data_IF_658942688051
#
_entry.id   IF_658942688051
#
_cell.length_a   1.000
_cell.length_b   1.000
_cell.length_c   1.000
_cell.angle_alpha   90.00
_cell.angle_beta   90.00
_cell.angle_gamma   90.00
#
_symmetry.space_group_name_H-M   'P 1'
#
loop_
_entity.id
_entity.type
_entity.pdbx_description
1 polymer ?
#
# COMPACT_ATOMS: atom_id res chain seq x y z
N UNK A 1 -10.46 -9.97 4.11
CA UNK A 1 -10.32 -11.00 4.78
C UNK A 1 -9.94 -11.13 5.85
N UNK A 2 -10.07 -11.44 7.21
CA UNK A 2 -9.36 -12.20 8.11
C UNK A 2 -8.18 -10.90 8.43
N UNK A 3 -8.21 -9.87 8.08
CA UNK A 3 -7.19 -9.02 8.39
C UNK A 3 -7.90 -7.92 9.90
N UNK A 4 -6.80 -8.07 10.66
CA UNK A 4 -7.24 -6.72 12.16
C UNK A 4 -6.58 -5.96 11.83
N UNK A 5 -7.23 -4.63 12.30
CA UNK A 5 -6.38 -3.48 12.30
C UNK A 5 -5.09 -3.55 12.78
N UNK A 6 -3.97 -3.10 12.41
CA UNK A 6 -2.39 -3.23 12.63
C UNK A 6 -2.41 -1.43 12.26
N UNK A 7 -0.57 -1.40 13.14
CA UNK A 7 0.02 0.07 12.66
C UNK A 7 1.13 -0.65 13.02
N UNK A 8 2.11 0.06 11.59
CA UNK A 8 3.24 -0.41 11.30
C UNK A 8 3.81 0.96 10.91
N UNK A 9 5.06 1.27 11.30
CA UNK A 9 5.97 2.36 10.70
C UNK A 9 6.52 2.22 9.60
N UNK A 10 6.29 2.72 8.36
CA UNK A 10 7.04 2.54 7.05
C UNK A 10 7.53 4.14 6.10
N UNK A 11 8.21 3.40 5.46
CA UNK A 11 7.86 4.65 4.81
C UNK A 11 7.14 4.61 3.59
N UNK A 12 6.12 5.16 3.67
CA UNK A 12 4.86 5.43 2.71
C UNK A 12 4.62 6.63 1.64
N UNK A 13 4.69 6.20 0.46
CA UNK A 13 5.23 7.31 -0.63
C UNK A 13 3.50 7.15 -0.94
N UNK A 14 3.08 9.14 -1.26
CA UNK A 14 2.17 9.31 -0.66
C UNK A 14 2.36 10.30 -2.53
N UNK A 15 1.17 10.81 -2.53
CA UNK A 15 1.02 11.87 -4.28
C UNK A 15 0.98 11.12 -5.31
N UNK A 16 0.40 10.12 -5.24
CA UNK A 16 0.50 8.90 -6.70
C UNK A 16 -0.32 9.67 -7.82
N UNK A 17 0.27 9.56 -9.16
CA UNK A 17 -0.94 10.24 -10.19
C UNK A 17 -1.63 8.62 -10.39
N UNK A 18 -2.83 8.93 -10.69
CA UNK A 18 -3.52 7.64 -10.79
C UNK A 18 -4.54 8.27 -12.33
N UNK A 19 -5.05 7.39 -13.45
CA UNK A 19 -5.94 7.61 -14.29
C UNK A 19 -7.39 8.16 -13.60
N UNK A 20 -7.77 9.11 -14.38
CA UNK A 20 -9.10 9.66 -13.07
C UNK A 20 -9.42 9.82 -11.95
N UNK A 21 -10.36 10.15 -11.60
CA UNK A 21 -10.52 10.65 -10.17
C UNK A 21 -10.86 9.31 -9.04
N UNK A 22 -9.81 8.99 -7.97
CA UNK A 22 -10.19 8.63 -6.54
C UNK A 22 -11.29 9.19 -6.11
N UNK A 23 -12.64 9.11 -6.17
CA UNK A 23 -13.65 9.39 -4.88
C UNK A 23 -14.23 8.30 -4.65
N UNK A 24 -14.03 8.29 -3.08
CA UNK A 24 -14.77 7.25 -2.09
C UNK A 24 -14.00 5.69 -2.10
N UNK A 25 -14.74 4.72 -2.36
CA UNK A 25 -13.80 3.62 -1.91
C UNK A 25 -13.37 2.81 -3.39
N UNK A 26 -14.08 3.34 -4.53
CA UNK A 26 -14.27 2.53 -5.61
C UNK A 26 -14.50 3.49 -6.98
N UNK A 27 -12.86 4.35 -7.53
CA UNK A 27 -12.74 4.87 -8.88
C UNK A 27 -12.70 3.61 -9.89
N UNK A 28 -13.68 4.02 -11.14
CA UNK A 28 -13.20 4.01 -12.48
C UNK A 28 -12.47 4.91 -13.44
N UNK A 29 -11.76 4.23 -14.09
CA UNK A 29 -10.81 5.59 -15.34
C UNK A 29 -12.19 5.47 -16.56
N UNK A 30 -11.06 6.16 -17.65
CA UNK A 30 -11.92 6.60 -18.61
C UNK A 30 -12.29 5.16 -19.68
N UNK A 31 -11.16 3.99 -18.92
CA UNK A 31 -10.92 2.72 -20.08
C UNK A 31 -11.20 1.58 -19.21
N UNK A 32 -12.04 1.65 -17.93
CA UNK A 32 -13.11 0.78 -17.95
C UNK A 32 -12.29 -0.09 -16.25
N UNK A 33 -11.42 0.41 -15.73
CA UNK A 33 -10.51 -0.21 -14.90
C UNK A 33 -11.28 0.27 -13.40
N UNK A 34 -11.53 -0.66 -12.94
CA UNK A 34 -11.82 -0.80 -11.33
C UNK A 34 -10.86 -0.32 -10.64
N UNK A 35 -10.66 0.88 -9.84
CA UNK A 35 -9.83 1.28 -8.90
C UNK A 35 -9.99 1.06 -7.15
N UNK A 36 -9.63 0.26 -6.92
CA UNK A 36 -10.49 -0.32 -5.00
C UNK A 36 -9.42 0.00 -4.23
N UNK A 37 -9.23 1.37 -3.25
CA UNK A 37 -8.22 1.65 -2.56
C UNK A 37 -8.50 1.04 -0.98
N UNK A 38 -7.31 0.29 -0.73
CA UNK A 38 -7.30 -0.70 0.22
C UNK A 38 -6.99 0.08 1.61
N UNK A 39 -6.09 0.77 1.14
CA UNK A 39 -5.14 1.69 2.86
C UNK A 39 -5.16 2.80 2.23
N UNK A 40 -5.67 3.78 2.58
CA UNK A 40 -5.90 5.48 2.61
C UNK A 40 -5.28 6.06 3.92
N UNK A 41 -4.82 7.10 3.24
CA UNK A 41 -4.05 8.15 4.60
C UNK A 41 -4.67 9.34 4.19
N UNK A 42 -4.16 10.50 5.22
CA UNK A 42 -4.39 11.88 4.90
C UNK A 42 -3.08 11.97 5.63
N UNK A 43 -2.07 12.61 4.78
CA UNK A 43 -0.52 12.98 5.02
C UNK A 43 -1.01 14.54 5.56
N UNK A 44 -0.63 14.92 6.67
CA UNK A 44 -0.33 15.81 7.11
C UNK A 44 -0.36 16.97 6.41
N UNK A 45 -0.09 18.43 6.85
CA UNK A 45 0.25 19.44 5.88
C UNK A 45 1.88 19.66 6.15
N UNK A 46 2.37 19.70 7.59
CA UNK A 46 3.60 19.62 8.15
C UNK A 46 4.27 18.36 6.77
N UNK A 47 3.69 16.74 6.75
CA UNK A 47 4.40 16.43 5.91
C UNK A 47 4.59 17.34 4.53
N UNK A 48 3.32 17.59 3.85
CA UNK A 48 3.30 18.11 2.45
C UNK A 48 3.99 19.10 2.44
N UNK A 49 4.27 19.88 3.24
CA UNK A 49 5.04 20.86 3.38
C UNK A 49 6.96 20.52 3.84
N UNK A 50 7.16 19.23 4.26
CA UNK A 50 8.84 18.52 4.64
C UNK A 50 9.30 18.26 3.43
N UNK A 51 10.88 19.01 4.04
CA UNK A 51 11.89 18.29 3.12
C UNK A 51 11.96 17.02 2.57
N UNK A 52 11.93 16.62 1.63
CA UNK A 52 12.01 15.35 0.94
C UNK A 52 13.27 15.38 0.47
N UNK A 53 13.71 13.59 0.77
CA UNK A 53 15.19 13.12 0.78
C UNK A 53 15.80 13.48 -0.42
N UNK A 54 15.63 13.11 -1.81
CA UNK A 54 15.87 12.94 -3.01
C UNK A 54 14.71 13.96 -4.21
N UNK A 55 14.80 14.66 -5.15
CA UNK A 55 15.44 15.94 -4.88
C UNK A 55 14.62 16.55 -3.43
N UNK A 56 15.70 17.73 -2.89
CA UNK A 56 14.81 18.28 -1.78
C UNK A 56 13.55 19.08 -1.66
N UNK A 57 12.44 19.05 -1.08
CA UNK A 57 11.07 19.89 -1.64
C UNK A 57 11.62 20.92 -0.15
N UNK A 58 10.79 21.86 0.07
CA UNK A 58 8.59 21.23 -0.61
C UNK A 58 8.76 21.32 -2.03
N UNK A 59 7.22 20.76 -2.39
CA UNK A 59 6.92 21.25 -3.94
C UNK A 59 5.84 21.75 -4.15
N UNK A 60 5.18 22.68 -4.71
CA UNK A 60 4.23 23.46 -4.97
C UNK A 60 2.84 22.54 -5.18
N UNK A 61 3.15 21.47 -5.81
CA UNK A 61 2.31 20.10 -6.40
C UNK A 61 1.89 19.53 -5.50
N UNK A 62 2.93 19.29 -4.95
CA UNK A 62 2.20 18.76 -3.10
C UNK A 62 1.19 19.30 -2.48
N UNK A 63 1.64 20.26 -2.24
CA UNK A 63 1.86 21.81 -1.08
C UNK A 63 0.14 22.00 -1.41
N UNK A 64 -0.28 22.36 -2.73
CA UNK A 64 -1.75 22.19 -3.11
C UNK A 64 -2.60 21.06 -2.77
N UNK A 65 -2.49 19.85 -2.83
CA UNK A 65 -3.40 19.00 -1.81
C UNK A 65 -3.18 19.00 -1.09
N UNK A 66 -3.18 19.58 -0.35
CA UNK A 66 -3.67 19.31 1.22
C UNK A 66 -5.25 18.96 1.72
N UNK A 67 -5.34 18.45 2.43
CA UNK A 67 -6.64 17.76 2.84
C UNK A 67 -6.65 16.30 1.89
N UNK A 68 -6.53 16.36 0.97
CA UNK A 68 -6.62 15.27 0.00
C UNK A 68 -6.03 13.71 0.57
N UNK A 69 -6.95 13.03 0.45
CA UNK A 69 -6.89 11.63 0.54
C UNK A 69 -5.60 10.70 -0.31
N UNK A 70 -5.33 10.31 0.24
CA UNK A 70 -3.91 9.34 -0.34
C UNK A 70 -4.07 8.34 -0.64
N UNK A 71 -4.50 7.10 -1.33
CA UNK A 71 -4.18 5.53 -1.71
C UNK A 71 -2.78 4.83 -1.49
N UNK A 72 -2.72 4.29 -0.49
CA UNK A 72 -1.06 4.23 -0.20
C UNK A 72 -0.82 2.50 -0.35
N UNK A 73 -2.14 1.50 -0.57
CA UNK A 73 -2.61 0.32 -1.07
C UNK A 73 -3.74 0.26 -1.65
N UNK A 74 -3.73 -0.08 -2.90
CA UNK A 74 -4.85 -0.67 -4.42
C UNK A 74 -4.85 -1.75 -5.04
N UNK A 75 -6.42 -2.14 -5.19
CA UNK A 75 -6.64 -3.25 -6.18
C UNK A 75 -6.79 -2.82 -7.66
N UNK A 76 -7.03 -3.07 -8.40
CA UNK A 76 -7.19 -2.75 -9.75
C UNK A 76 -7.59 -3.79 -10.43
N UNK A 77 -8.96 -4.00 -10.90
CA UNK A 77 -9.94 -4.73 -11.95
C UNK A 77 -9.89 -4.21 -13.52
N UNK A 78 -9.53 -5.02 -14.57
CA UNK A 78 -9.83 -4.83 -15.68
C UNK A 78 -10.66 -5.29 -16.76
N UNK A 79 -11.59 -5.25 -17.19
CA UNK A 79 -12.65 -5.19 -18.19
C UNK A 79 -12.67 -6.85 -18.73
N UNK A 80 -11.37 -6.83 -19.22
CA UNK A 80 -10.89 -8.59 -19.69
C UNK A 80 -10.58 -9.75 -18.37
N UNK A 81 -10.58 -9.35 -16.97
CA UNK A 81 -10.12 -9.64 -15.87
C UNK A 81 -9.08 -10.01 -15.06
N UNK A 82 -8.36 -9.04 -15.72
CA UNK A 82 -7.09 -8.51 -15.40
C UNK A 82 -7.01 -8.04 -13.95
N UNK A 83 -6.09 -8.53 -13.14
CA UNK A 83 -5.89 -7.78 -11.79
C UNK A 83 -4.47 -7.11 -11.53
N UNK A 84 -4.79 -6.40 -10.74
CA UNK A 84 -3.32 -5.55 -10.35
C UNK A 84 -3.34 -5.44 -9.01
N UNK A 85 -2.62 -5.25 -8.21
CA UNK A 85 -2.26 -5.04 -6.66
C UNK A 85 -0.84 -4.16 -6.78
N UNK A 86 -0.86 -3.06 -6.07
CA UNK A 86 0.30 -1.91 -5.93
C UNK A 86 -0.27 -1.57 -4.78
N UNK A 87 1.33 -1.61 -3.63
CA UNK A 87 1.08 -0.78 -2.70
C UNK A 87 2.93 0.18 -1.94
N UNK A 88 2.99 1.11 -1.56
CA UNK A 88 3.69 1.92 -1.49
C UNK A 88 5.05 1.61 0.31
N UNK A 89 4.55 0.70 1.12
CA UNK A 89 4.85 0.65 1.91
C UNK A 89 6.03 -0.70 1.77
N UNK A 90 6.57 -0.94 2.59
CA UNK A 90 7.76 -2.24 2.39
C UNK A 90 9.26 -2.03 3.04
N UNK A 91 9.16 -0.77 2.96
CA UNK A 91 10.64 0.20 3.14
C UNK A 91 11.37 -0.50 4.29
N UNK A 92 10.60 -0.54 5.61
CA UNK A 92 11.45 -1.43 6.93
C UNK A 92 10.80 -2.88 6.74
N UNK A 93 11.76 -4.10 6.61
CA UNK A 93 11.81 -5.47 7.17
C UNK A 93 10.83 -5.41 7.71
N UNK A 94 11.01 -5.32 9.31
CA UNK A 94 10.69 -5.66 10.19
C UNK A 94 9.50 -5.47 10.34
N UNK A 95 8.72 -4.90 9.18
CA UNK A 95 6.94 -4.90 9.42
C UNK A 95 6.60 -6.08 8.44
N UNK A 96 7.60 -6.86 8.12
CA UNK A 96 7.11 -8.70 7.54
C UNK A 96 6.97 -9.35 8.97
N UNK A 97 7.53 -8.54 9.89
CA UNK A 97 6.92 -9.79 11.88
C UNK A 97 5.42 -9.88 11.97
N UNK A 98 4.96 -8.41 11.14
CA UNK A 98 3.61 -8.17 11.53
C UNK A 98 2.60 -9.07 10.86
N UNK A 99 2.09 -10.30 11.72
CA UNK A 99 0.95 -10.81 10.71
C UNK A 99 0.02 -10.61 9.96
N UNK A 100 -0.98 -9.20 10.14
CA UNK A 100 -1.92 -8.55 9.66
C UNK A 100 -1.44 -7.98 8.24
N UNK A 101 -0.02 -7.36 8.95
CA UNK A 101 0.39 -6.39 7.56
C UNK A 101 1.05 -7.39 6.72
N UNK A 102 1.39 -8.73 6.91
CA UNK A 102 1.67 -9.75 5.76
C UNK A 102 1.18 -10.26 5.25
N UNK A 103 -0.29 -10.80 5.99
CA UNK A 103 -1.65 -11.32 5.80
C UNK A 103 -2.05 -10.64 4.42
N UNK A 104 -2.33 -9.49 4.59
CA UNK A 104 -2.96 -8.19 3.34
C UNK A 104 -2.39 -8.34 2.33
N UNK A 105 -0.99 -8.79 2.33
CA UNK A 105 0.00 -9.17 0.88
C UNK A 105 -0.41 -10.23 0.50
N UNK A 106 -0.21 -11.03 0.98
CA UNK A 106 -0.76 -12.75 0.92
C UNK A 106 -2.20 -13.16 0.22
N UNK A 107 -3.00 -12.44 0.54
CA UNK A 107 -4.62 -12.42 0.68
C UNK A 107 -4.57 -11.68 -1.29
N UNK A 108 -3.49 -10.16 -1.25
CA UNK A 108 -3.21 -9.58 -2.67
C UNK A 108 -2.69 -10.82 -3.86
N UNK A 109 -1.84 -11.62 -3.16
CA UNK A 109 -1.08 -12.24 -3.87
C UNK A 109 -2.14 -13.41 -4.37
N UNK A 110 -2.76 -13.89 -3.70
CA UNK A 110 -3.79 -15.26 -3.84
C UNK A 110 -4.71 -14.68 -4.73
N UNK A 111 -5.13 -13.16 -4.39
CA UNK A 111 -6.42 -12.42 -5.36
C UNK A 111 -6.01 -12.20 -6.58
N UNK A 112 -4.68 -11.82 -6.47
CA UNK A 112 -3.74 -11.62 -8.60
C UNK A 112 -3.71 -12.90 -9.02
N UNK A 113 -3.46 -14.18 -8.49
CA UNK A 113 -3.53 -15.36 -8.64
C UNK A 113 -4.66 -16.15 -9.55
N UNK A 114 -6.16 -15.69 -9.01
CA UNK A 114 -7.30 -15.25 -9.19
C UNK A 114 -7.81 -17.33 -8.80
N UNK A 115 -7.14 -17.31 -7.27
CA UNK A 115 -7.13 -17.99 -6.19
C UNK A 115 -8.69 -17.42 -5.58
N UNK A 116 -9.01 -18.48 -4.71
CA UNK A 116 -10.26 -18.42 -3.55
C UNK A 116 -8.98 -17.69 -2.06
N UNK A 117 -9.14 -16.36 -2.33
CA UNK A 117 -8.52 -16.14 -0.41
C UNK A 117 -9.04 -16.69 0.81
N UNK A 118 -9.09 -17.44 1.64
CA UNK A 118 -9.07 -18.06 3.02
C UNK A 118 -10.24 -17.50 3.88
N UNK A 119 -11.32 -17.61 4.09
CA UNK A 119 -12.33 -16.66 5.29
C UNK A 119 -11.14 -16.04 6.22
N UNK A 120 -10.15 -16.97 7.02
CA UNK A 120 -9.43 -16.05 7.61
C UNK A 120 -8.35 -15.48 7.04
N UNK A 121 -8.15 -15.27 6.26
CA UNK A 121 -7.06 -14.49 5.36
C UNK A 121 -5.81 -15.81 5.00
N UNK A 122 -5.00 -15.63 4.06
CA UNK A 122 -3.70 -16.56 4.18
C UNK A 122 -2.83 -17.09 5.23
N UNK A 123 -2.51 -17.64 5.83
CA UNK A 123 -2.08 -18.32 6.91
C UNK A 123 -0.23 -18.34 6.74
N UNK A 124 -0.18 -17.44 7.74
CA UNK A 124 1.73 -17.31 8.02
C UNK A 124 2.07 -17.11 9.16
N UNK A 125 3.42 -17.53 9.33
CA UNK A 125 4.15 -17.65 10.43
C UNK A 125 5.74 -17.60 10.12
N UNK A 126 6.35 -16.15 11.01
CA UNK A 126 7.35 -15.61 10.90
C UNK A 126 8.15 -15.41 12.36
N UNK A 127 9.24 -16.06 12.49
CA UNK A 127 10.27 -16.02 13.47
C UNK A 127 10.60 -14.91 13.47
N UNK A 128 11.63 -13.92 14.51
CA UNK A 128 12.44 -13.18 14.25
C UNK A 128 13.47 -14.09 13.76
N UNK A 129 14.20 -15.20 13.74
CA UNK A 129 15.00 -15.96 13.35
C UNK A 129 15.10 -15.32 12.01
N UNK A 130 13.62 -15.79 11.27
CA UNK A 130 13.10 -15.82 9.80
C UNK A 130 13.63 -14.56 9.40
N UNK A 131 13.50 -13.50 9.88
CA UNK A 131 13.48 -12.19 9.42
C UNK A 131 14.76 -11.70 9.60
N UNK A 132 15.64 -12.51 10.02
CA UNK A 132 17.38 -12.03 10.87
C UNK A 132 17.83 -12.36 9.56
N UNK A 133 17.12 -13.62 9.26
CA UNK A 133 17.56 -14.06 7.59
C UNK A 133 18.35 -13.33 6.42
N UNK A 134 19.23 -13.46 5.76
CA UNK A 134 19.72 -12.83 4.85
C UNK A 134 20.00 -11.52 4.60
N UNK A 135 19.93 -10.96 6.28
CA UNK A 135 20.27 -9.89 6.31
C UNK A 135 21.74 -9.47 5.88
N UNK A 136 22.24 -8.36 5.42
CA UNK A 136 23.24 -8.27 5.44
C UNK A 136 23.86 -7.82 6.50
N UNK A 137 25.23 -7.96 7.23
CA UNK A 137 26.01 -7.32 8.57
C UNK A 137 25.97 -5.74 8.20
N UNK A 138 24.94 -5.54 9.61
CA UNK A 138 25.16 -3.93 10.09
C UNK A 138 26.64 -3.31 9.95
N UNK A 139 27.10 -3.16 8.96
CA UNK A 139 28.76 -2.16 9.42
C UNK A 139 28.96 -1.30 10.21
#
# INVERSE_FOLDING_TARGET
>A
TGVKPFSVKDEWYFNMRFVGEISGNTAKDQDGLQFTPILVAQPSDAVRNGPYVYPKGPYPHIQKNKGRPEAMMWAVEREDGGRGFCFTGGHFHDNWGNSDYRKTILNAMVWLAKGKVPKGGVPSEVSKQDLDKNLDPKK
#
